data_IF_377389274024
#
_entry.id   IF_377389274024
#
_cell.length_a   1.000
_cell.length_b   1.000
_cell.length_c   1.000
_cell.angle_alpha   90.00
_cell.angle_beta   90.00
_cell.angle_gamma   90.00
#
_symmetry.space_group_name_H-M   'P 1'
#
loop_
_entity.id
_entity.type
_entity.pdbx_description
1 polymer ?
#
# COMPACT_ATOMS: atom_id res chain seq x y z
N UNK A 1 -31.34 12.42 16.10
CA UNK A 1 -30.60 11.81 16.64
C UNK A 1 -29.75 11.74 15.64
N UNK A 2 -28.16 12.04 15.83
CA UNK A 2 -27.26 12.76 14.83
C UNK A 2 -26.79 11.17 14.79
N UNK A 3 -26.75 10.94 13.48
CA UNK A 3 -26.19 9.36 12.83
C UNK A 3 -24.75 8.66 13.21
N UNK A 4 -24.83 7.67 14.69
CA UNK A 4 -23.44 7.66 15.24
C UNK A 4 -22.24 6.94 14.39
N UNK A 5 -22.74 7.01 13.57
CA UNK A 5 -21.96 6.15 12.37
C UNK A 5 -20.86 7.69 12.10
N UNK A 6 -21.17 8.47 12.17
CA UNK A 6 -20.08 9.92 11.60
C UNK A 6 -19.55 10.81 12.98
N UNK A 7 -19.16 10.30 13.92
CA UNK A 7 -17.94 10.82 14.51
C UNK A 7 -16.90 10.71 13.28
N UNK A 8 -16.72 12.16 12.80
CA UNK A 8 -15.88 12.63 12.49
C UNK A 8 -14.57 12.85 13.51
N UNK A 9 -12.95 12.08 13.37
CA UNK A 9 -12.16 12.66 13.51
C UNK A 9 -12.13 13.99 13.42
N UNK A 10 -11.79 15.00 14.09
CA UNK A 10 -11.31 16.33 13.46
C UNK A 10 -9.98 16.02 14.12
N UNK A 11 -9.64 15.50 13.40
CA UNK A 11 -8.02 15.69 13.30
C UNK A 11 -7.90 17.42 12.05
N UNK A 12 -7.49 18.31 13.22
CA UNK A 12 -7.15 19.80 12.39
C UNK A 12 -5.59 19.35 11.51
N UNK A 13 -5.36 19.20 10.81
CA UNK A 13 -4.74 19.41 9.90
C UNK A 13 -4.75 20.74 9.22
N UNK A 14 -4.46 21.47 9.32
CA UNK A 14 -4.11 22.75 8.63
C UNK A 14 -3.61 22.83 7.04
N UNK A 15 -4.74 22.34 6.49
CA UNK A 15 -4.18 22.33 5.06
C UNK A 15 -4.76 23.55 4.52
N UNK A 16 -3.57 24.23 4.21
CA UNK A 16 -3.75 25.69 3.14
C UNK A 16 -3.98 25.32 1.96
N UNK A 17 -4.90 24.92 1.34
CA UNK A 17 -5.24 24.95 -0.17
C UNK A 17 -5.08 25.88 -0.73
N UNK A 18 -3.78 26.38 -1.49
CA UNK A 18 -4.05 27.00 -3.18
C UNK A 18 -4.50 26.23 -4.01
N UNK A 19 -5.82 26.37 -3.94
CA UNK A 19 -6.30 25.44 -5.36
C UNK A 19 -6.11 26.20 -7.07
N UNK A 20 -5.03 25.63 -7.84
CA UNK A 20 -5.37 26.06 -8.82
C UNK A 20 -5.90 24.32 -9.75
N UNK A 21 -7.16 25.01 -10.54
CA UNK A 21 -8.10 23.85 -11.22
C UNK A 21 -6.88 23.52 -12.24
N UNK A 22 -6.81 22.37 -12.42
CA UNK A 22 -5.93 21.68 -13.38
C UNK A 22 -7.71 20.57 -13.58
N UNK A 23 -8.24 21.19 -14.91
CA UNK A 23 -9.19 19.94 -15.88
C UNK A 23 -8.58 19.10 -15.80
N UNK A 24 -8.81 18.04 -15.23
CA UNK A 24 -8.68 16.33 -15.49
C UNK A 24 -9.52 15.58 -15.78
N UNK A 25 -9.68 15.50 -17.23
CA UNK A 25 -10.78 14.88 -17.96
C UNK A 25 -11.45 12.97 -16.93
N UNK A 26 -13.13 13.79 -16.83
CA UNK A 26 -13.30 12.35 -15.38
C UNK A 26 -13.20 11.11 -15.85
N UNK A 27 -12.62 10.10 -15.42
CA UNK A 27 -12.44 8.91 -14.54
C UNK A 27 -13.96 9.01 -14.13
N UNK A 28 -15.14 7.63 -14.88
CA UNK A 28 -16.01 7.45 -13.79
C UNK A 28 -15.50 6.19 -12.55
N UNK A 29 -14.99 6.73 -12.11
CA UNK A 29 -14.27 5.62 -11.16
C UNK A 29 -15.59 5.99 -9.95
N UNK A 30 -16.54 4.81 -9.71
CA UNK A 30 -17.08 4.78 -8.29
C UNK A 30 -16.11 4.98 -7.37
N UNK A 31 -16.78 6.17 -6.48
CA UNK A 31 -16.32 6.72 -5.18
C UNK A 31 -16.60 5.67 -4.28
N UNK A 32 -15.74 5.45 -3.15
CA UNK A 32 -16.32 5.01 -2.16
C UNK A 32 -17.31 5.86 -1.30
N UNK A 33 -17.93 5.09 -0.61
CA UNK A 33 -19.03 5.37 0.32
C UNK A 33 -18.60 5.74 1.72
N UNK A 34 -18.71 6.83 1.66
CA UNK A 34 -18.51 7.84 3.05
C UNK A 34 -19.63 7.25 4.16
N UNK A 35 -19.22 6.87 5.31
CA UNK A 35 -20.39 6.86 6.90
C UNK A 35 -22.11 5.96 6.04
N UNK A 36 -22.00 4.81 6.14
CA UNK A 36 -23.22 3.79 5.91
C UNK A 36 -24.23 3.69 7.05
N UNK A 37 -25.75 3.67 7.07
CA UNK A 37 -26.34 3.66 8.11
C UNK A 37 -26.17 1.75 8.09
N UNK A 38 -25.86 1.75 9.63
CA UNK A 38 -25.93 -0.23 9.59
C UNK A 38 -27.22 -0.91 9.49
N UNK A 39 -28.49 -0.06 9.42
CA UNK A 39 -29.78 -1.17 8.39
C UNK A 39 -29.24 -1.59 7.30
N UNK A 40 -28.53 -0.78 6.27
CA UNK A 40 -28.18 -0.91 4.73
C UNK A 40 -26.74 -2.31 5.01
N UNK A 41 -26.35 -2.69 5.78
CA UNK A 41 -25.35 -2.99 6.32
C UNK A 41 -24.94 -3.71 7.48
N UNK A 42 -25.66 -4.65 7.12
CA UNK A 42 -26.05 -5.40 9.08
C UNK A 42 -24.81 -6.53 9.33
N UNK A 43 -24.08 -6.87 8.27
CA UNK A 43 -23.16 -7.44 9.03
C UNK A 43 -21.42 -6.83 8.57
N UNK A 44 -21.24 -6.00 8.43
CA UNK A 44 -19.99 -4.88 8.18
C UNK A 44 -20.10 -4.78 9.57
N UNK A 45 -18.41 -4.95 9.78
CA UNK A 45 -17.76 -4.60 10.95
C UNK A 45 -17.73 -2.98 11.53
N UNK A 46 -17.86 -2.80 12.48
CA UNK A 46 -17.90 -1.36 13.00
C UNK A 46 -16.95 -0.87 13.87
N UNK A 47 -15.59 -1.35 13.39
CA UNK A 47 -14.54 -1.07 14.10
C UNK A 47 -13.44 -1.76 13.56
N UNK A 48 -13.50 -2.47 12.60
CA UNK A 48 -12.29 -3.14 11.66
C UNK A 48 -12.09 -2.72 10.29
N UNK A 49 -10.73 -2.21 9.94
CA UNK A 49 -10.71 -2.46 8.94
C UNK A 49 -11.01 -3.63 7.73
N UNK A 50 -11.89 -2.44 6.67
CA UNK A 50 -12.47 -3.21 5.38
C UNK A 50 -11.97 -2.78 4.74
N UNK A 51 -11.97 -3.45 3.16
CA UNK A 51 -12.21 -2.79 1.98
C UNK A 51 -12.89 -1.38 1.43
N UNK A 52 -12.60 -1.04 1.00
CA UNK A 52 -13.83 -0.04 0.14
C UNK A 52 -14.96 -0.04 -0.11
N UNK A 53 -15.64 0.08 0.46
CA UNK A 53 -17.59 -0.38 0.08
C UNK A 53 -17.48 0.87 -0.83
N UNK A 54 -18.45 0.43 -1.82
CA UNK A 54 -18.44 1.59 -3.59
C UNK A 54 -20.58 1.32 -3.57
N UNK A 55 -20.40 1.70 -4.09
CA UNK A 55 -22.14 1.72 -4.50
C UNK A 55 -22.09 2.02 -6.02
N UNK A 56 -22.87 1.56 -6.59
CA UNK A 56 -23.47 1.92 -8.01
C UNK A 56 -23.80 2.87 -8.23
N UNK A 57 -24.37 3.79 -9.42
CA UNK A 57 -24.49 5.02 -9.39
C UNK A 57 -26.23 4.74 -9.48
N UNK A 58 -26.64 4.55 -9.07
CA UNK A 58 -28.26 3.84 -8.11
C UNK A 58 -27.99 4.09 -6.97
N UNK A 59 -27.04 4.05 -5.89
CA UNK A 59 -27.17 3.71 -4.57
C UNK A 59 -27.18 2.80 -4.44
N UNK A 60 -27.54 1.61 -4.67
CA UNK A 60 -27.46 0.14 -3.99
C UNK A 60 -25.86 -0.10 -4.08
N UNK A 61 -25.44 -0.47 -2.56
CA UNK A 61 -23.95 -0.81 -2.49
C UNK A 61 -23.78 -1.61 -2.98
N UNK A 62 -22.90 -1.60 -3.75
CA UNK A 62 -22.23 -3.02 -4.58
C UNK A 62 -21.40 -4.03 -4.45
N UNK A 63 -20.53 -3.79 -3.81
CA UNK A 63 -19.36 -4.09 -3.93
C UNK A 63 -18.19 -4.04 -2.59
N UNK A 64 -17.86 -4.35 -1.98
CA UNK A 64 -16.33 -4.23 -0.80
C UNK A 64 -14.74 -4.93 -1.49
N UNK A 65 -13.91 -4.16 -1.24
CA UNK A 65 -12.61 -4.51 -2.15
C UNK A 65 -12.62 -5.69 -0.75
N UNK A 66 -11.83 -6.52 -1.87
CA UNK A 66 -11.27 -7.57 -0.97
C UNK A 66 -10.21 -7.18 -0.45
N UNK A 67 -9.95 -7.58 0.44
CA UNK A 67 -8.51 -7.44 1.64
C UNK A 67 -8.12 -8.72 2.04
N UNK A 68 -6.79 -8.73 1.89
CA UNK A 68 -6.19 -10.08 2.24
C UNK A 68 -5.26 -9.76 3.11
N UNK A 69 -4.14 -10.21 2.84
CA UNK A 69 -3.13 -9.92 3.99
C UNK A 69 -2.57 -8.67 4.17
N UNK A 70 -1.77 -8.64 5.96
CA UNK A 70 -1.19 -7.83 6.77
C UNK A 70 0.23 -7.26 5.86
N UNK A 71 0.63 -7.02 5.33
CA UNK A 71 1.72 -6.80 4.69
C UNK A 71 2.76 -5.83 6.24
N UNK A 72 2.35 -5.02 6.48
CA UNK A 72 2.87 -4.30 7.96
C UNK A 72 2.02 -3.03 8.77
N UNK A 73 2.57 -3.69 9.83
CA UNK A 73 2.37 -2.71 11.08
C UNK A 73 3.60 -2.06 11.98
N UNK A 74 3.26 -0.73 11.65
CA UNK A 74 4.50 -0.31 12.24
C UNK A 74 4.12 1.19 13.14
N UNK A 75 4.78 1.70 13.92
CA UNK A 75 4.64 3.27 15.21
C UNK A 75 5.59 3.68 14.12
N UNK A 76 5.00 4.82 13.31
CA UNK A 76 6.47 5.71 12.82
C UNK A 76 5.65 7.01 13.40
N UNK A 77 6.70 7.86 14.10
CA UNK A 77 6.59 9.37 14.23
C UNK A 77 5.68 9.12 15.40
N UNK A 78 4.96 8.30 15.97
CA UNK A 78 3.83 8.50 16.90
C UNK A 78 2.57 8.19 15.99
N UNK A 79 2.58 8.05 15.20
CA UNK A 79 1.48 7.28 14.30
C UNK A 79 1.75 5.93 13.96
N UNK A 80 0.44 5.19 14.32
CA UNK A 80 0.41 3.90 13.85
C UNK A 80 0.12 3.32 12.33
N UNK A 81 0.79 2.74 11.61
CA UNK A 81 0.48 2.35 10.35
C UNK A 81 0.13 0.95 9.88
N UNK A 82 -1.15 0.88 9.44
CA UNK A 82 -1.52 -0.41 8.98
C UNK A 82 -1.50 -0.58 7.05
N UNK A 83 -0.76 -1.30 6.60
CA UNK A 83 -0.85 -1.76 4.99
C UNK A 83 -0.97 -2.89 4.86
N UNK A 84 -2.14 -2.97 4.07
CA UNK A 84 -2.50 -4.73 3.94
C UNK A 84 -2.62 -4.62 2.32
N UNK A 85 -2.63 -5.82 1.58
CA UNK A 85 -2.98 -6.27 0.17
C UNK A 85 -4.40 -5.80 0.27
N UNK A 86 -4.60 -5.27 -0.98
CA UNK A 86 -6.22 -4.93 -1.49
C UNK A 86 -5.91 -5.59 -2.74
N UNK A 87 -7.31 -6.41 -3.39
CA UNK A 87 -7.94 -6.16 -5.17
C UNK A 87 -6.80 -7.51 -5.44
N UNK A 88 -5.95 -8.22 -4.88
CA UNK A 88 -4.97 -8.78 -5.18
C UNK A 88 -3.81 -8.41 -5.71
N UNK A 89 -3.64 -6.69 -6.02
CA UNK A 89 -2.55 -6.54 -6.66
C UNK A 89 -2.00 -5.45 -6.23
N UNK A 90 -1.88 -4.68 -5.22
CA UNK A 90 -1.59 -3.50 -4.61
C UNK A 90 -1.65 -3.03 -2.74
N UNK A 91 -0.87 -2.56 -2.38
CA UNK A 91 -1.14 -2.08 -0.84
C UNK A 91 -1.67 -1.36 -0.31
N UNK A 92 -2.53 -0.74 0.24
CA UNK A 92 -3.55 -0.16 1.23
C UNK A 92 -3.16 0.10 2.41
N UNK A 93 -3.10 1.76 2.74
CA UNK A 93 -2.62 2.06 3.86
C UNK A 93 -3.69 3.08 4.21
N UNK A 94 -3.65 2.63 6.01
CA UNK A 94 -4.49 3.14 6.87
C UNK A 94 -3.76 3.45 8.27
N UNK A 95 -4.24 4.90 8.60
CA UNK A 95 -3.02 5.22 10.05
C UNK A 95 -4.44 5.39 11.05
N UNK A 96 -3.81 5.24 12.13
CA UNK A 96 -4.22 5.94 13.66
C UNK A 96 -3.10 6.53 14.46
N UNK A 97 -4.05 6.85 15.53
CA UNK A 97 -2.54 7.31 16.65
C UNK A 97 -2.93 6.17 17.89
N UNK A 98 -4.44 4.71 18.01
CA UNK A 98 -4.88 4.63 19.28
C UNK A 98 -5.00 3.36 18.52
N UNK A 99 -5.02 2.68 17.27
CA UNK A 99 -4.77 1.50 17.06
C UNK A 99 -6.53 0.78 16.71
N UNK A 100 -7.78 2.06 16.83
CA UNK A 100 -9.23 2.00 16.77
C UNK A 100 -9.69 2.73 16.18
N UNK A 101 -9.26 4.00 15.82
CA UNK A 101 -9.41 5.25 14.84
C UNK A 101 -8.99 5.27 13.72
N UNK A 102 -9.80 4.66 12.09
CA UNK A 102 -8.41 4.54 11.28
C UNK A 102 -8.65 5.41 10.19
N UNK A 103 -8.15 6.44 9.67
CA UNK A 103 -8.17 7.13 8.18
C UNK A 103 -7.00 6.24 7.47
N UNK A 104 -7.50 6.07 5.98
CA UNK A 104 -7.57 5.75 4.96
C UNK A 104 -6.63 6.32 4.10
N UNK A 105 -5.70 5.77 3.65
CA UNK A 105 -4.81 6.94 3.04
C UNK A 105 -4.54 6.99 1.58
N UNK A 106 -4.09 7.31 0.75
CA UNK A 106 -3.98 6.66 -0.64
C UNK A 106 -2.87 5.57 -0.46
N UNK A 107 -3.23 4.21 -1.70
CA UNK A 107 -2.14 3.76 -2.04
C UNK A 107 -1.06 3.11 -2.17
N UNK A 108 0.01 3.07 -1.24
CA UNK A 108 1.61 3.17 -1.32
C UNK A 108 2.08 2.81 -2.19
N UNK A 109 1.86 1.48 -2.89
CA UNK A 109 2.66 1.31 -3.51
C UNK A 109 1.29 0.09 -4.95
N UNK A 110 1.75 0.63 -5.93
CA UNK A 110 0.30 0.30 -7.35
C UNK A 110 1.36 -0.42 -8.57
N UNK A 111 1.31 -1.52 -8.69
CA UNK A 111 2.07 -2.27 -10.25
C UNK A 111 1.57 -1.11 -10.77
N UNK A 112 2.99 -1.19 -12.20
CA UNK A 112 3.29 -0.29 -13.15
C UNK A 112 3.42 0.87 -12.47
N UNK A 113 2.86 2.16 -11.49
CA UNK A 113 2.98 3.15 -11.53
C UNK A 113 4.22 3.53 -10.97
N UNK A 114 5.03 4.67 -11.31
CA UNK A 114 5.69 5.51 -10.31
C UNK A 114 5.25 6.04 -9.67
N UNK A 115 6.29 6.45 -8.48
CA UNK A 115 6.34 7.29 -7.08
C UNK A 115 5.37 8.76 -7.50
N UNK A 116 4.75 8.76 -8.81
CA UNK A 116 4.08 10.07 -9.02
C UNK A 116 2.87 9.95 -9.47
N UNK A 117 2.23 8.51 -9.47
CA UNK A 117 0.95 7.91 -10.23
C UNK A 117 1.04 7.52 -11.41
N UNK A 118 2.61 8.35 -12.28
CA UNK A 118 2.29 7.99 -13.64
C UNK A 118 2.40 6.54 -14.04
N UNK A 119 2.28 6.47 -14.94
CA UNK A 119 2.29 4.91 -15.45
C UNK A 119 3.51 4.55 -15.85
N UNK A 120 4.34 3.37 -15.38
CA UNK A 120 5.96 3.08 -15.62
C UNK A 120 6.38 2.00 -16.69
N UNK A 121 7.18 1.91 -17.13
CA UNK A 121 7.72 0.64 -17.93
C UNK A 121 8.38 -0.45 -16.72
N UNK A 122 7.83 -0.58 -15.49
CA UNK A 122 8.58 -1.24 -14.18
C UNK A 122 7.82 -2.58 -14.65
N UNK A 123 8.50 -2.94 -15.59
CA UNK A 123 8.09 -4.70 -15.56
C UNK A 123 7.72 -5.96 -14.60
N UNK A 124 8.84 -5.39 -13.45
CA UNK A 124 8.80 -6.34 -12.27
C UNK A 124 8.09 -6.60 -11.65
N UNK A 125 6.76 -5.65 -11.60
CA UNK A 125 5.52 -5.99 -10.40
C UNK A 125 4.25 -5.47 -11.52
N UNK A 126 4.76 -5.51 -13.00
CA UNK A 126 3.30 -5.41 -13.73
C UNK A 126 2.24 -5.78 -13.73
N UNK A 127 1.99 -6.77 -13.03
CA UNK A 127 0.90 -7.84 -12.55
C UNK A 127 0.32 -8.11 -11.55
N UNK A 128 1.38 -7.20 -10.30
CA UNK A 128 1.32 -7.33 -8.89
C UNK A 128 2.50 -6.37 -7.88
N UNK A 129 1.68 -5.88 -7.11
CA UNK A 129 2.93 -5.63 -5.93
C UNK A 129 2.19 -5.78 -4.80
N UNK A 130 2.41 -7.45 -4.76
CA UNK A 130 2.18 -8.89 -3.75
C UNK A 130 2.74 -8.37 -2.06
N UNK A 131 2.41 -8.87 -1.59
CA UNK A 131 3.32 -9.49 0.83
C UNK A 131 4.57 -9.24 0.59
N UNK A 132 4.85 -8.39 1.58
CA UNK A 132 6.17 -7.96 1.87
C UNK A 132 5.78 -7.65 3.31
N UNK A 133 7.29 -6.69 4.06
CA UNK A 133 7.29 -6.28 5.41
C UNK A 133 8.31 -4.98 4.95
N UNK A 134 7.69 -3.84 5.83
CA UNK A 134 8.36 -2.70 6.01
C UNK A 134 9.16 -2.51 7.28
N UNK A 135 10.52 -2.49 7.27
CA UNK A 135 11.32 -2.52 8.47
C UNK A 135 12.15 -1.27 8.30
N UNK A 136 11.43 -0.39 9.77
CA UNK A 136 11.88 1.19 10.06
C UNK A 136 13.29 0.87 10.36
N UNK A 137 14.22 2.24 10.45
CA UNK A 137 15.50 2.12 10.99
C UNK A 137 15.61 2.12 12.48
N UNK A 138 16.18 0.87 12.55
CA UNK A 138 16.45 1.06 14.58
C UNK A 138 17.99 0.22 14.73
N UNK A 139 18.31 0.73 15.74
CA UNK A 139 19.85 0.18 16.25
C UNK A 139 19.95 -1.11 15.54
N UNK A 140 19.40 -2.49 15.77
CA UNK A 140 19.30 -3.38 15.46
C UNK A 140 19.34 -4.08 14.50
N UNK A 141 18.61 -3.08 13.37
CA UNK A 141 18.58 -3.77 11.86
C UNK A 141 19.99 -3.05 11.33
N UNK A 142 20.82 -2.07 11.72
CA UNK A 142 21.58 -1.19 11.43
C UNK A 142 21.03 -0.36 9.76
N UNK A 143 19.61 0.02 9.43
CA UNK A 143 19.35 0.61 8.53
C UNK A 143 19.09 1.96 8.46
N UNK A 144 19.19 3.01 7.60
CA UNK A 144 19.94 4.00 8.06
C UNK A 144 17.93 5.17 7.41
N UNK A 145 17.33 4.51 6.97
CA UNK A 145 16.16 4.85 6.59
C UNK A 145 14.85 3.58 6.24
N UNK A 146 13.91 3.76 6.43
CA UNK A 146 12.72 2.64 6.22
C UNK A 146 12.66 2.10 5.14
N UNK A 147 12.29 0.68 4.83
CA UNK A 147 12.51 -0.20 3.49
C UNK A 147 11.42 -1.14 3.52
N UNK A 148 10.56 -1.26 2.46
CA UNK A 148 10.31 -2.43 2.33
C UNK A 148 10.75 -2.79 0.80
N UNK A 149 10.67 -4.52 1.46
CA UNK A 149 11.06 -5.21 1.17
C UNK A 149 9.81 -5.85 -0.13
N UNK A 150 9.51 -6.99 -0.72
CA UNK A 150 7.98 -7.05 -1.58
C UNK A 150 8.13 -7.92 -2.48
N UNK A 151 7.75 -8.68 -2.77
CA UNK A 151 6.92 -9.87 -3.64
C UNK A 151 6.39 -9.08 -4.71
N UNK A 152 7.22 -9.41 -5.83
CA UNK A 152 6.18 -8.35 -7.13
C UNK A 152 6.22 -9.58 -8.26
N UNK A 153 4.99 -9.44 -8.56
CA UNK A 153 4.76 -10.16 -10.04
C UNK A 153 5.26 -9.38 -11.41
N UNK A 154 5.97 -10.50 -12.28
CA UNK A 154 6.76 -10.20 -13.03
C UNK A 154 5.90 -10.18 -14.85
N UNK A 155 5.69 -9.02 -15.28
CA UNK A 155 4.94 -9.03 -16.60
C UNK A 155 6.24 -9.22 -17.54
N UNK A 156 6.10 -8.54 -19.03
CA UNK A 156 6.86 -9.13 -19.85
C UNK A 156 8.10 -7.79 -20.08
N UNK A 157 9.56 -8.25 -19.42
CA UNK A 157 10.43 -7.66 -19.61
C UNK A 157 11.15 -7.05 -21.18
N UNK A 158 11.35 -5.70 -20.81
CA UNK A 158 11.26 -5.08 -22.32
C UNK A 158 12.06 -6.38 -23.33
N UNK A 159 12.02 -6.31 -24.36
CA UNK A 159 13.09 -7.49 -25.41
C UNK A 159 12.74 -8.40 -25.02
N UNK A 160 12.06 -9.55 -24.06
CA UNK A 160 11.76 -10.45 -24.15
C UNK A 160 10.65 -11.29 -24.50
N UNK A 161 10.43 -12.35 -24.43
CA UNK A 161 9.02 -13.47 -24.27
C UNK A 161 8.36 -13.20 -22.59
N UNK A 162 7.10 -12.82 -22.61
CA UNK A 162 6.23 -12.79 -21.40
C UNK A 162 7.01 -14.12 -20.72
N UNK A 163 7.09 -13.89 -19.30
CA UNK A 163 7.38 -14.78 -18.75
C UNK A 163 6.06 -15.64 -18.37
N UNK A 164 6.35 -16.95 -17.13
CA UNK A 164 5.43 -17.82 -17.23
C UNK A 164 4.17 -17.37 -16.40
N UNK A 165 2.77 -17.61 -16.18
CA UNK A 165 2.06 -16.97 -14.89
C UNK A 165 2.47 -16.86 -14.08
N UNK A 166 2.53 -16.01 -12.85
CA UNK A 166 2.89 -15.88 -11.50
C UNK A 166 4.53 -16.33 -11.66
N UNK A 167 5.14 -15.51 -12.62
CA UNK A 167 6.52 -15.33 -12.03
C UNK A 167 6.93 -13.99 -11.21
N UNK A 168 7.62 -14.61 -9.84
CA UNK A 168 7.59 -13.60 -9.15
C UNK A 168 9.51 -13.23 -8.77
N UNK A 169 9.16 -12.22 -8.77
CA UNK A 169 10.57 -10.82 -8.15
C UNK A 169 10.17 -10.37 -6.75
N UNK A 170 11.41 -10.21 -6.18
CA UNK A 170 11.81 -9.51 -4.94
C UNK A 170 11.80 -7.88 -5.73
N UNK A 171 11.42 -6.83 -4.84
CA UNK A 171 11.29 -5.54 -5.47
C UNK A 171 11.50 -4.51 -3.98
N UNK A 172 12.33 -3.55 -3.84
CA UNK A 172 12.60 -2.76 -2.49
C UNK A 172 12.11 -1.29 -3.35
N UNK A 173 11.13 -0.89 -2.05
CA UNK A 173 10.31 0.15 -2.07
C UNK A 173 10.85 0.98 -0.95
N UNK A 174 10.59 2.54 -0.84
CA UNK A 174 11.02 3.40 -0.09
C UNK A 174 10.28 4.80 0.18
N UNK A 175 10.07 4.99 1.16
CA UNK A 175 9.25 6.39 1.17
C UNK A 175 9.94 7.61 0.86
N UNK A 176 9.78 8.51 0.12
CA UNK A 176 10.35 9.59 -0.64
C UNK A 176 10.28 11.07 0.40
N UNK A 177 9.73 11.04 1.53
CA UNK A 177 9.89 12.28 2.57
C UNK A 177 9.57 11.42 4.14
N UNK A 178 10.81 11.51 4.52
CA UNK A 178 10.56 10.76 6.19
C UNK A 178 10.42 11.76 7.17
N UNK A 179 10.21 13.39 6.33
CA UNK A 179 9.43 14.20 7.40
C UNK A 179 7.89 13.92 7.33
N UNK A 180 7.37 13.57 6.84
CA UNK A 180 5.99 13.33 6.34
C UNK A 180 5.58 12.18 7.40
N UNK A 181 4.60 12.35 8.63
CA UNK A 181 4.50 11.25 9.63
C UNK A 181 3.62 10.10 9.16
N UNK A 182 2.79 10.69 7.76
CA UNK A 182 2.05 9.86 7.09
C UNK A 182 2.07 8.69 5.94
N UNK A 183 3.84 9.41 5.83
CA UNK A 183 4.29 8.17 4.29
C UNK A 183 3.40 8.16 3.53
N UNK A 184 3.12 9.01 2.73
CA UNK A 184 2.03 9.21 1.58
C UNK A 184 2.42 8.86 0.28
N UNK A 185 4.53 9.30 0.35
CA UNK A 185 4.94 8.94 -0.88
C UNK A 185 5.84 8.15 -0.66
N UNK A 186 6.03 7.19 -1.88
CA UNK A 186 7.17 5.88 -2.26
C UNK A 186 7.63 5.77 -3.49
N UNK A 187 8.76 5.50 -3.26
CA UNK A 187 9.77 5.36 -4.54
C UNK A 187 10.43 3.74 -4.63
N UNK A 188 9.62 3.08 -6.08
CA UNK A 188 10.86 2.09 -5.98
C UNK A 188 11.72 1.69 -6.68
N UNK A 189 12.74 1.12 -5.91
CA UNK A 189 13.87 0.93 -6.55
C UNK A 189 14.72 1.03 -8.05
N UNK A 190 15.37 1.84 -8.32
CA UNK A 190 15.92 1.65 -9.94
C UNK A 190 16.99 0.21 -10.37
N UNK A 191 16.84 -0.06 -9.58
CA UNK A 191 17.81 -1.55 -9.71
C UNK A 191 16.71 -2.76 -9.39
N UNK A 192 15.72 -2.57 -9.25
CA UNK A 192 14.82 -3.56 -9.24
C UNK A 192 14.76 -4.66 -10.66
N UNK A 193 14.27 -5.80 -10.30
CA UNK A 193 14.31 -6.94 -8.98
C UNK A 193 15.64 -7.17 -8.34
N UNK A 194 15.04 -7.17 -7.24
CA UNK A 194 16.51 -8.33 -6.43
C UNK A 194 16.86 -9.33 -6.99
N UNK A 195 18.35 -9.23 -7.44
CA UNK A 195 19.03 -10.45 -7.53
C UNK A 195 20.41 -10.80 -6.57
N UNK A 196 19.75 -11.90 -6.60
CA UNK A 196 21.22 -12.96 -5.21
C UNK A 196 22.35 -13.31 -6.00
N UNK A 197 22.85 -13.56 -5.11
CA UNK A 197 23.99 -13.65 -5.63
C UNK A 197 24.75 -15.02 -6.15
N UNK A 198 23.91 -15.84 -5.37
CA UNK A 198 23.79 -17.74 -5.46
C UNK A 198 23.54 -17.90 -6.95
N UNK A 199 23.27 -16.99 -7.78
CA UNK A 199 21.84 -16.79 -8.97
C UNK A 199 20.59 -17.63 -8.46
N UNK A 200 20.18 -17.90 -7.31
CA UNK A 200 19.33 -18.84 -7.37
C UNK A 200 17.87 -17.90 -7.64
N UNK A 201 16.97 -18.32 -7.99
CA UNK A 201 15.89 -17.93 -9.13
C UNK A 201 14.91 -17.06 -7.49
N UNK A 202 14.64 -16.05 -7.78
CA UNK A 202 13.73 -15.44 -6.67
C UNK A 202 12.43 -16.24 -6.29
N UNK A 203 11.71 -16.97 -7.34
CA UNK A 203 10.91 -18.61 -6.93
C UNK A 203 11.92 -19.44 -6.09
N UNK A 204 10.95 -19.28 -5.36
CA UNK A 204 9.48 -19.68 -4.73
C UNK A 204 10.08 -18.68 -3.50
N UNK A 205 10.94 -17.71 -3.96
CA UNK A 205 11.38 -17.07 -2.15
C UNK A 205 9.90 -15.62 -2.56
N UNK A 206 8.75 -15.92 -2.04
CA UNK A 206 7.44 -15.46 -1.76
C UNK A 206 7.42 -14.54 0.06
N UNK A 207 6.64 -13.55 0.15
CA UNK A 207 6.31 -12.69 1.57
C UNK A 207 7.78 -12.55 2.38
N UNK A 208 8.54 -11.66 1.60
CA UNK A 208 9.65 -10.80 2.35
C UNK A 208 9.64 -10.99 4.10
N UNK A 209 10.34 -11.05 5.03
CA UNK A 209 10.01 -10.58 6.23
C UNK A 209 11.16 -9.17 6.54
N UNK A 210 10.84 -8.64 8.01
CA UNK A 210 11.79 -7.70 8.37
C UNK A 210 12.73 -7.80 8.12
N UNK A 211 13.80 -6.87 7.52
CA UNK A 211 14.97 -7.20 7.20
C UNK A 211 15.86 -6.39 8.69
N UNK A 212 16.86 -7.32 8.77
CA UNK A 212 17.61 -7.46 10.10
C UNK A 212 19.02 -7.47 9.57
N UNK A 213 20.05 -6.94 10.45
CA UNK A 213 21.27 -7.00 10.39
C UNK A 213 22.00 -8.70 11.27
N UNK A 214 22.82 -9.88 9.98
CA UNK A 214 23.78 -10.56 10.66
C UNK A 214 24.84 -10.86 10.52
N UNK A 215 25.96 -10.18 11.20
CA UNK A 215 27.50 -9.70 10.56
C UNK A 215 27.33 -8.68 9.72
N UNK A 216 28.23 -8.96 8.23
CA UNK A 216 27.98 -8.23 7.42
C UNK A 216 27.25 -8.25 6.43
N UNK A 217 25.97 -8.87 6.66
CA UNK A 217 25.10 -9.23 5.74
C UNK A 217 23.22 -8.88 5.95
N UNK A 218 22.45 -8.36 5.74
CA UNK A 218 21.24 -8.49 5.72
C UNK A 218 20.26 -9.65 5.41
N UNK A 219 19.30 -9.98 6.05
CA UNK A 219 18.32 -11.02 5.94
C UNK A 219 17.28 -10.51 5.65
N UNK A 220 16.06 -11.15 5.55
CA UNK A 220 14.58 -10.59 5.55
C UNK A 220 14.05 -12.27 4.94
#
# INVERSE_FOLDING_TARGET
SPNPCCLTPRMRAAFSSSLVPLLLAGSTAVQPNTCQPRSAHPFLPIYHIIGNVTSSAAGIVTSVEDINDVSSVILFKGVYHVFHQCCQNHWDHVVSVDLIHWTRLPPPIVPNMNPTGVRHPDWYDAHGSWDGSLSVAQKWNALEEPVVVMTAIEGAKPGAPPPPPYTVAMAVVRPTNLSDPFLLNWTKDASNPIHFESGAPTTPYDTPGQVWKNGDYFNF
#
